data_IF_765786613551
#
_entry.id   IF_765786613551
#
_cell.length_a   1.000
_cell.length_b   1.000
_cell.length_c   1.000
_cell.angle_alpha   90.00
_cell.angle_beta   90.00
_cell.angle_gamma   90.00
#
_symmetry.space_group_name_H-M   'P 1'
#
loop_
_entity.id
_entity.type
_entity.pdbx_description
1 polymer ?
#
# COMPACT_ATOMS: atom_id res chain seq x y z
N UNK A 1 -14.37 -31.56 -10.15
CA UNK A 1 -14.90 -29.80 -10.00
C UNK A 1 -13.43 -29.20 -9.64
N UNK A 2 -12.52 -29.62 -8.82
CA UNK A 2 -11.05 -29.12 -8.28
C UNK A 2 -10.30 -28.67 -9.81
N UNK A 3 -9.95 -29.80 -10.91
CA UNK A 3 -9.42 -28.86 -11.88
C UNK A 3 -10.30 -27.84 -12.89
N UNK A 4 -11.70 -27.93 -12.66
CA UNK A 4 -12.07 -26.59 -13.39
C UNK A 4 -11.69 -25.32 -12.72
N UNK A 5 -11.50 -25.35 -11.35
CA UNK A 5 -11.21 -24.24 -10.75
C UNK A 5 -9.56 -23.95 -10.10
N UNK A 6 -8.92 -24.61 -11.34
CA UNK A 6 -7.51 -24.46 -11.36
C UNK A 6 -7.33 -23.73 -12.55
N UNK A 7 -7.57 -24.28 -13.33
CA UNK A 7 -8.10 -23.39 -14.68
C UNK A 7 -8.65 -22.02 -14.58
N UNK A 8 -9.79 -21.93 -14.30
CA UNK A 8 -10.90 -21.03 -14.28
C UNK A 8 -10.01 -19.43 -13.53
N UNK A 9 -9.37 -19.63 -12.54
CA UNK A 9 -8.80 -18.71 -11.63
C UNK A 9 -7.62 -17.73 -12.37
N UNK A 10 -6.28 -18.74 -13.38
CA UNK A 10 -5.67 -17.90 -13.97
C UNK A 10 -6.21 -17.10 -15.67
N UNK A 11 -7.32 -17.97 -16.30
CA UNK A 11 -8.32 -17.40 -16.85
C UNK A 11 -8.56 -16.25 -16.50
N UNK A 12 -9.47 -15.93 -15.45
CA UNK A 12 -9.79 -14.73 -14.62
C UNK A 12 -9.46 -13.92 -14.65
N UNK A 13 -7.66 -14.12 -14.16
CA UNK A 13 -6.82 -13.27 -13.41
C UNK A 13 -5.98 -12.41 -15.00
N UNK A 14 -6.10 -13.00 -16.18
CA UNK A 14 -6.05 -12.30 -16.78
C UNK A 14 -6.73 -11.75 -18.41
N UNK A 15 -7.74 -12.73 -18.30
CA UNK A 15 -8.59 -12.62 -19.26
C UNK A 15 -9.56 -11.33 -18.96
N UNK A 16 -10.13 -10.76 -17.31
CA UNK A 16 -10.88 -10.08 -17.20
C UNK A 16 -9.86 -8.47 -17.33
N UNK A 17 -8.61 -8.49 -17.40
CA UNK A 17 -7.79 -7.21 -17.12
C UNK A 17 -7.97 -6.68 -19.01
N UNK A 18 -7.74 -8.24 -19.74
CA UNK A 18 -7.94 -8.23 -21.36
C UNK A 18 -9.08 -7.42 -21.45
N UNK A 19 -10.38 -7.99 -21.08
CA UNK A 19 -11.73 -7.87 -21.56
C UNK A 19 -11.63 -6.50 -21.06
N UNK A 20 -11.83 -5.69 -20.25
CA UNK A 20 -11.62 -4.46 -19.45
C UNK A 20 -10.62 -3.19 -20.28
N UNK A 21 -9.68 -4.05 -20.88
CA UNK A 21 -8.91 -3.34 -21.99
C UNK A 21 -9.37 -3.25 -22.78
N UNK A 22 -9.88 -4.46 -24.21
CA UNK A 22 -10.51 -4.32 -25.11
C UNK A 22 -11.89 -3.17 -25.02
N UNK A 23 -12.82 -3.13 -23.82
CA UNK A 23 -13.59 -2.52 -23.84
C UNK A 23 -13.24 -0.74 -23.54
N UNK A 24 -12.14 -0.38 -22.91
CA UNK A 24 -11.51 0.56 -22.98
C UNK A 24 -10.96 0.97 -24.27
N UNK A 25 -10.76 0.30 -24.88
CA UNK A 25 -9.95 0.51 -26.57
C UNK A 25 -11.34 0.74 -27.46
N UNK A 26 -11.95 -0.07 -27.54
CA UNK A 26 -13.50 0.01 -27.81
C UNK A 26 -14.10 1.04 -27.94
N UNK A 27 -14.02 1.76 -26.45
CA UNK A 27 -15.00 3.13 -26.48
C UNK A 27 -13.99 4.54 -26.67
N UNK A 28 -12.73 3.98 -26.79
CA UNK A 28 -11.77 4.78 -27.58
C UNK A 28 -12.01 4.82 -29.19
N UNK A 29 -11.83 3.75 -29.57
CA UNK A 29 -12.25 3.77 -31.42
C UNK A 29 -13.31 4.14 -31.68
N UNK A 30 -14.54 4.09 -31.00
CA UNK A 30 -16.09 4.69 -31.05
C UNK A 30 -16.28 6.23 -30.82
N UNK A 31 -15.43 6.94 -29.96
CA UNK A 31 -15.55 8.33 -29.69
C UNK A 31 -14.68 8.57 -30.85
N UNK A 32 -13.82 7.78 -31.43
CA UNK A 32 -12.63 8.37 -32.08
C UNK A 32 -12.43 10.16 -32.32
N UNK A 33 -13.85 9.60 -33.42
CA UNK A 33 -14.25 10.97 -34.31
C UNK A 33 -14.51 12.06 -33.25
N UNK A 34 -14.97 12.45 -32.42
CA UNK A 34 -14.94 13.10 -31.13
C UNK A 34 -13.52 13.56 -30.96
N UNK A 35 -12.78 12.33 -30.63
CA UNK A 35 -11.24 12.68 -29.75
C UNK A 35 -10.34 13.49 -31.27
N UNK A 36 -10.55 13.31 -32.35
CA UNK A 36 -9.74 13.57 -33.20
C UNK A 36 -9.90 15.16 -33.63
N UNK A 37 -11.02 15.61 -33.35
CA UNK A 37 -11.12 17.19 -33.03
C UNK A 37 -10.93 17.63 -31.60
N UNK A 38 -10.64 17.43 -30.68
CA UNK A 38 -9.51 17.87 -29.48
C UNK A 38 -8.20 18.00 -29.93
N UNK A 39 -7.58 19.05 -30.16
CA UNK A 39 -6.59 19.61 -30.18
C UNK A 39 -5.92 19.34 -28.50
N UNK A 40 -4.99 18.27 -28.27
CA UNK A 40 -4.43 17.89 -27.22
C UNK A 40 -3.02 18.56 -27.05
N UNK A 41 -3.44 19.72 -26.02
CA UNK A 41 -2.13 20.42 -25.98
C UNK A 41 -0.97 19.30 -24.78
N UNK A 42 0.24 18.63 -25.73
CA UNK A 42 0.63 18.19 -24.86
C UNK A 42 2.01 19.03 -23.99
N UNK A 43 1.78 19.29 -22.43
CA UNK A 43 2.29 20.62 -21.94
C UNK A 43 3.43 19.53 -21.10
N UNK A 44 4.66 19.62 -21.66
CA UNK A 44 5.98 18.44 -20.79
C UNK A 44 6.22 19.26 -19.98
N UNK A 45 5.68 20.02 -19.49
CA UNK A 45 6.63 20.71 -18.10
C UNK A 45 5.38 20.23 -16.86
N UNK A 46 3.98 20.31 -16.89
CA UNK A 46 2.90 19.49 -16.07
C UNK A 46 3.05 18.24 -16.61
N UNK A 47 3.07 17.40 -17.32
CA UNK A 47 3.65 16.24 -17.25
C UNK A 47 4.67 15.84 -16.64
N UNK A 48 5.73 16.55 -16.78
CA UNK A 48 7.25 16.28 -15.68
C UNK A 48 6.37 16.65 -14.23
N UNK A 49 5.83 17.69 -14.12
CA UNK A 49 4.88 17.52 -12.59
C UNK A 49 4.18 16.57 -12.25
N UNK A 50 3.85 16.55 -13.22
CA UNK A 50 2.57 15.42 -12.27
C UNK A 50 3.56 13.71 -12.14
N UNK A 51 4.37 14.07 -12.68
CA UNK A 51 5.32 12.80 -12.48
C UNK A 51 6.00 12.47 -11.66
N UNK A 52 6.66 13.90 -11.12
CA UNK A 52 7.59 14.70 -9.70
C UNK A 52 6.34 14.16 -8.98
N UNK A 53 4.80 14.55 -9.06
CA UNK A 53 4.52 14.49 -7.64
C UNK A 53 3.59 12.60 -7.80
N UNK A 54 3.69 11.99 -8.58
CA UNK A 54 3.49 10.74 -8.40
C UNK A 54 4.70 10.28 -7.55
N UNK A 55 5.62 10.51 -7.83
CA UNK A 55 6.88 10.14 -7.51
C UNK A 55 7.11 10.50 -5.82
N UNK A 56 6.88 11.57 -5.37
CA UNK A 56 6.58 12.17 -3.83
C UNK A 56 5.55 11.24 -3.54
N UNK A 57 4.43 11.01 -3.97
CA UNK A 57 3.23 10.34 -3.23
C UNK A 57 4.06 8.91 -2.68
N UNK A 58 5.01 8.06 -3.83
CA UNK A 58 5.51 6.83 -3.43
C UNK A 58 6.84 6.70 -2.31
N UNK A 59 7.35 8.10 -2.13
CA UNK A 59 7.85 8.44 -1.13
C UNK A 59 7.31 8.43 0.35
N UNK A 60 5.96 9.21 -0.07
CA UNK A 60 5.22 9.27 1.45
C UNK A 60 5.28 7.92 2.29
N UNK A 61 4.82 7.20 0.51
CA UNK A 61 4.23 5.52 1.63
C UNK A 61 5.35 4.57 2.70
N UNK A 62 7.05 4.92 1.72
CA UNK A 62 7.90 4.62 2.77
C UNK A 62 7.51 5.28 4.63
N UNK A 63 8.10 6.56 3.85
CA UNK A 63 8.15 7.33 5.55
C UNK A 63 6.50 6.78 6.68
N UNK A 64 5.55 7.12 5.68
CA UNK A 64 4.27 6.56 6.35
C UNK A 64 4.51 5.26 7.18
N UNK A 65 5.02 4.29 6.47
CA UNK A 65 5.13 2.33 7.24
C UNK A 65 6.19 2.80 8.08
N UNK A 66 7.24 3.45 7.69
CA UNK A 66 7.84 3.90 9.00
C UNK A 66 7.64 4.35 10.08
N UNK A 67 7.03 5.27 10.03
CA UNK A 67 6.26 6.22 11.04
C UNK A 67 5.17 4.88 11.77
N UNK A 68 4.62 3.56 11.28
CA UNK A 68 3.75 2.98 11.66
C UNK A 68 4.67 1.66 12.52
N UNK A 69 5.96 1.41 12.17
CA UNK A 69 6.78 0.71 12.65
C UNK A 69 7.26 1.53 14.03
N UNK A 70 7.42 2.65 13.96
CA UNK A 70 7.90 3.38 14.82
C UNK A 70 6.85 3.36 16.67
N UNK A 71 5.83 3.62 15.80
CA UNK A 71 5.14 2.83 16.87
C UNK A 71 4.67 2.12 17.52
N UNK A 72 4.50 1.01 16.89
CA UNK A 72 4.84 -0.08 17.44
C UNK A 72 5.77 -1.07 18.08
N UNK A 73 6.87 0.27 18.14
CA UNK A 73 8.00 -0.19 19.19
C UNK A 73 9.15 -0.69 18.42
N UNK A 74 9.58 -0.22 16.46
CA UNK A 74 10.21 -0.84 15.75
C UNK A 74 11.07 0.11 15.01
N UNK A 75 12.27 0.76 16.00
CA UNK A 75 12.69 1.94 14.76
C UNK A 75 14.23 1.21 13.48
N UNK A 76 13.47 1.59 12.76
CA UNK A 76 14.10 1.55 11.41
C UNK A 76 14.42 2.51 11.25
N UNK A 77 16.05 2.74 10.15
CA UNK A 77 16.76 3.67 9.52
C UNK A 77 15.27 4.25 8.23
N UNK A 78 15.84 5.31 8.28
CA UNK A 78 15.12 5.82 7.03
C UNK A 78 15.43 5.07 5.55
N UNK A 79 16.61 5.11 5.01
CA UNK A 79 17.26 3.96 3.97
C UNK A 79 16.53 2.61 3.99
N UNK A 80 16.76 2.43 4.92
CA UNK A 80 15.99 1.01 4.94
C UNK A 80 14.59 0.87 5.16
N UNK A 81 14.06 1.38 5.92
CA UNK A 81 12.68 1.85 5.18
C UNK A 81 12.35 2.12 3.98
N UNK A 82 12.53 3.03 3.71
CA UNK A 82 12.76 3.48 1.81
C UNK A 82 12.70 2.30 1.16
N UNK A 83 13.92 1.68 1.52
CA UNK A 83 14.04 0.76 -0.06
C UNK A 83 13.11 -0.75 0.34
N UNK A 84 13.27 -1.36 1.91
CA UNK A 84 12.30 -2.51 1.86
C UNK A 84 11.17 -2.03 1.49
N UNK A 85 10.57 -0.96 1.79
CA UNK A 85 9.02 -0.59 1.32
C UNK A 85 8.88 -0.21 -0.26
N UNK A 86 9.61 0.23 -1.09
CA UNK A 86 9.61 0.40 -2.62
C UNK A 86 9.91 -0.87 -3.24
N UNK A 87 10.90 -1.29 -2.55
CA UNK A 87 11.48 -2.65 -3.51
C UNK A 87 10.29 -3.99 -3.33
N UNK A 88 9.55 -4.27 -1.64
CA UNK A 88 8.51 -5.22 -1.99
C UNK A 88 7.19 -4.81 -2.58
N UNK A 89 7.13 -3.58 -2.74
CA UNK A 89 5.34 -3.52 -3.63
C UNK A 89 6.02 -3.62 -5.13
N UNK A 90 7.30 -3.88 -6.17
CA UNK A 90 7.52 -4.29 -7.08
C UNK A 90 6.25 -5.77 -7.17
N UNK A 91 6.59 -6.43 -5.68
CA UNK A 91 6.23 -7.86 -6.23
C UNK A 91 4.61 -7.72 -5.97
N UNK A 92 3.67 -6.71 -5.42
CA UNK A 92 2.41 -6.87 -6.18
C UNK A 92 1.75 -7.06 -7.06
N UNK A 93 2.93 -7.19 -8.03
CA UNK A 93 2.24 -7.25 -9.31
C UNK A 93 2.44 -8.76 -10.00
N UNK A 94 2.75 -9.88 -9.19
CA UNK A 94 2.60 -10.99 -9.40
C UNK A 94 1.10 -11.18 -9.07
N UNK A 95 0.81 -12.11 -9.41
CA UNK A 95 -0.68 -12.49 -8.98
C UNK A 95 -1.02 -13.45 -7.30
N UNK A 96 -2.09 -12.62 -6.74
CA UNK A 96 -1.84 -13.28 -5.45
C UNK A 96 -2.27 -12.61 -4.44
N UNK A 97 -2.06 -11.00 -4.93
CA UNK A 97 -1.76 -10.36 -4.00
C UNK A 97 -1.60 -9.86 -2.58
N UNK A 98 -0.72 -11.33 -2.29
CA UNK A 98 -0.12 -11.71 -0.91
C UNK A 98 1.27 -11.29 -0.47
N UNK A 99 1.89 -11.54 -1.84
CA UNK A 99 3.15 -11.61 -2.17
C UNK A 99 4.29 -10.58 -1.19
N UNK A 100 3.50 -9.52 -1.60
CA UNK A 100 4.57 -7.87 -1.18
C UNK A 100 4.11 -7.97 0.08
N UNK A 101 3.45 -8.48 0.77
CA UNK A 101 3.25 -8.78 2.29
C UNK A 101 3.65 -9.60 3.29
N UNK A 102 4.30 -10.51 2.44
CA UNK A 102 5.23 -11.76 3.08
C UNK A 102 6.43 -11.30 2.74
N UNK A 103 6.91 -10.71 1.35
CA UNK A 103 7.85 -9.90 1.02
C UNK A 103 8.46 -9.25 2.47
N UNK A 104 7.77 -8.40 2.43
CA UNK A 104 7.82 -7.54 3.39
C UNK A 104 8.22 -7.87 4.61
N UNK A 105 7.73 -8.47 5.11
CA UNK A 105 7.51 -9.32 6.72
C UNK A 105 8.99 -9.91 6.43
N UNK A 106 9.29 -10.47 5.92
CA UNK A 106 10.29 -11.49 5.70
C UNK A 106 11.68 -10.70 5.34
N UNK A 107 11.87 -9.48 4.46
CA UNK A 107 12.93 -8.50 4.41
C UNK A 107 13.32 -7.68 6.37
N UNK A 108 12.10 -7.35 6.56
CA UNK A 108 12.11 -6.02 8.15
C UNK A 108 12.49 -7.32 9.15
N UNK A 109 12.53 -8.43 8.98
CA UNK A 109 12.45 -9.18 9.85
C UNK A 109 14.32 -9.93 10.12
N UNK A 110 15.09 -9.46 9.24
CA UNK A 110 15.87 -9.58 9.02
C UNK A 110 16.90 -7.90 9.80
N UNK A 111 16.50 -7.44 9.60
CA UNK A 111 16.64 -5.98 10.48
C UNK A 111 15.66 -6.30 12.24
N UNK A 112 15.70 -6.76 12.66
CA UNK A 112 15.54 -7.15 14.30
C UNK A 112 13.97 -6.93 14.06
N UNK A 113 12.94 -6.72 13.53
CA UNK A 113 11.83 -6.33 13.71
C UNK A 113 11.27 -7.82 13.86
N UNK A 114 10.21 -8.75 14.98
CA UNK A 114 9.45 -9.39 15.03
C UNK A 114 8.70 -9.39 13.93
N UNK A 115 8.54 -11.05 12.92
CA UNK A 115 7.42 -10.94 12.18
C UNK A 115 6.22 -10.64 12.59
N UNK A 116 5.89 -10.97 13.66
CA UNK A 116 4.45 -10.60 13.95
C UNK A 116 3.97 -9.00 14.03
N UNK A 117 4.68 -8.26 14.51
CA UNK A 117 5.06 -6.63 14.41
C UNK A 117 4.96 -6.14 13.10
N UNK A 118 5.99 -6.76 12.42
CA UNK A 118 6.07 -6.62 10.85
C UNK A 118 4.60 -6.44 9.96
N UNK A 119 4.08 -7.62 10.31
CA UNK A 119 2.54 -8.27 9.77
C UNK A 119 1.26 -7.06 10.39
N UNK A 120 1.44 -6.87 11.89
CA UNK A 120 0.58 -5.80 12.10
C UNK A 120 0.96 -4.74 11.73
N UNK A 121 2.27 -4.15 11.61
CA UNK A 121 2.44 -2.64 10.84
C UNK A 121 1.81 -2.70 9.50
N UNK A 122 1.47 -3.71 8.68
CA UNK A 122 1.21 -3.73 7.04
C UNK A 122 -0.34 -3.74 7.58
N UNK A 123 -0.65 -4.76 8.42
CA UNK A 123 -2.40 -4.27 8.69
C UNK A 123 -2.74 -2.80 8.98
N UNK A 124 -2.10 -2.16 9.87
CA UNK A 124 -2.52 -0.80 10.50
C UNK A 124 -2.43 -0.17 9.32
N UNK A 125 -0.89 -0.05 8.40
CA UNK A 125 -0.82 0.50 7.30
C UNK A 125 -2.28 0.27 5.84
N UNK A 126 -2.30 -0.83 5.97
CA UNK A 126 -3.93 -0.71 5.06
C UNK A 126 -4.79 -0.26 4.91
N UNK A 127 -5.28 -0.68 6.66
CA UNK A 127 -6.76 -0.41 6.93
C UNK A 127 -6.66 0.99 7.19
N UNK A 128 -5.46 2.01 7.78
CA UNK A 128 -5.60 3.30 7.57
C UNK A 128 -5.58 4.44 6.31
N UNK A 129 -4.68 3.22 5.16
CA UNK A 129 -4.94 3.94 4.06
C UNK A 129 -6.01 4.01 3.26
N UNK A 130 -6.82 2.78 3.30
CA UNK A 130 -8.35 2.64 3.13
C UNK A 130 -9.13 3.40 3.69
N UNK A 131 -9.08 3.59 4.78
CA UNK A 131 -9.79 4.87 5.12
C UNK A 131 -9.77 6.17 5.17
N UNK A 132 -8.51 6.48 4.49
CA UNK A 132 -8.47 7.97 4.47
C UNK A 132 -8.42 8.10 3.25
N UNK A 133 -8.56 7.02 2.36
CA UNK A 133 -8.87 7.07 0.65
C UNK A 133 -10.09 7.36 0.64
N UNK A 134 -11.20 6.46 1.85
CA UNK A 134 -12.70 6.80 1.61
C UNK A 134 -12.60 8.45 2.31
N UNK A 135 -11.95 8.73 3.26
CA UNK A 135 -12.14 10.00 3.99
C UNK A 135 -11.93 11.41 3.01
N UNK A 136 -11.01 11.05 2.25
CA UNK A 136 -10.41 12.07 0.99
C UNK A 136 -11.72 12.24 0.15
N UNK A 137 -12.27 11.00 -0.55
CA UNK A 137 -13.58 10.57 -1.23
C UNK A 137 -14.72 11.90 -0.74
N UNK A 138 -15.10 11.05 0.58
CA UNK A 138 -16.08 11.76 1.20
C UNK A 138 -16.07 13.09 1.14
N UNK A 139 -14.35 13.63 1.67
CA UNK A 139 -14.72 15.30 1.58
C UNK A 139 -14.68 15.87 0.07
N UNK A 140 -14.46 15.16 -0.98
CA UNK A 140 -14.14 15.89 -2.54
C UNK A 140 -15.43 15.56 -3.19
N UNK A 141 -16.44 14.87 -2.26
CA UNK A 141 -18.20 14.98 -2.61
C UNK A 141 -18.77 16.64 -2.39
N UNK A 142 -18.46 17.40 -1.60
CA UNK A 142 -18.66 18.98 -1.00
C UNK A 142 -18.44 19.53 -2.42
N UNK A 143 -17.42 19.48 -3.13
CA UNK A 143 -16.61 19.96 -4.42
C UNK A 143 -17.63 19.46 -5.62
N UNK A 144 -18.21 18.53 -5.67
CA UNK A 144 -19.09 17.74 -6.92
C UNK A 144 -20.23 18.89 -7.02
N UNK A 145 -20.16 20.01 -8.17
CA UNK A 145 -21.00 21.51 -8.74
C UNK A 145 -22.27 20.43 -8.53
N UNK A 146 -22.76 20.21 -10.09
CA UNK A 146 -24.29 20.11 -9.89
C UNK A 146 -24.49 18.35 -10.03
N UNK A 147 -24.87 18.04 -8.67
CA UNK A 147 -25.08 16.74 -8.23
C UNK A 147 -26.77 16.77 -8.65
N UNK A 148 -27.29 16.98 -9.98
CA UNK A 148 -28.82 17.35 -10.43
C UNK A 148 -29.26 16.33 -10.77
N UNK A 149 -28.79 15.31 -10.92
CA UNK A 149 -28.69 13.79 -11.23
C UNK A 149 -28.44 13.14 -10.10
N UNK A 150 -27.80 12.93 -9.08
CA UNK A 150 -27.19 12.55 -7.50
C UNK A 150 -28.57 13.32 -6.58
N UNK A 151 -28.59 14.72 -6.99
CA UNK A 151 -29.44 15.51 -6.27
C UNK A 151 -31.14 14.84 -6.11
N UNK A 152 -31.33 14.79 -7.48
CA UNK A 152 -32.92 14.22 -7.93
C UNK A 152 -33.15 13.02 -7.49
N UNK A 153 -31.96 11.89 -7.34
CA UNK A 153 -32.02 10.47 -6.30
C UNK A 153 -31.85 11.00 -4.68
N UNK A 154 -31.17 11.58 -4.28
CA UNK A 154 -31.05 11.58 -2.89
C UNK A 154 -31.63 13.13 -1.86
N UNK A 155 -32.94 13.47 -2.67
CA UNK A 155 -33.91 14.38 -2.17
C UNK A 155 -33.68 14.71 -0.71
N UNK A 156 -32.82 15.89 -1.23
CA UNK A 156 -32.02 16.88 0.49
C UNK A 156 -31.09 16.49 1.02
N UNK A 157 -30.70 18.04 1.02
CA UNK A 157 -29.28 18.39 2.11
C UNK A 157 -29.13 17.19 3.00
N UNK A 158 -29.95 16.72 3.78
CA UNK A 158 -30.27 16.10 5.20
C UNK A 158 -30.07 14.89 4.89
N UNK A 159 -30.11 14.11 3.94
CA UNK A 159 -29.44 13.07 3.78
C UNK A 159 -28.14 12.64 3.13
N UNK A 160 -27.55 13.61 2.60
CA UNK A 160 -26.00 13.70 2.29
C UNK A 160 -25.14 13.98 3.22
N UNK A 161 -25.66 14.61 3.70
CA UNK A 161 -24.72 14.98 5.29
C UNK A 161 -25.15 13.50 6.41
N UNK A 162 -26.14 13.37 6.72
CA UNK A 162 -26.52 11.99 7.05
C UNK A 162 -25.34 10.83 6.47
N UNK A 163 -25.54 10.65 5.36
CA UNK A 163 -24.54 10.29 4.72
C UNK A 163 -22.84 10.33 4.93
N UNK A 164 -22.30 11.15 4.55
CA UNK A 164 -21.51 12.02 4.97
C UNK A 164 -21.18 11.44 6.43
N UNK A 165 -21.96 12.23 7.47
CA UNK A 165 -21.86 11.89 8.86
C UNK A 165 -21.71 10.28 9.14
N UNK A 166 -22.17 9.74 8.63
CA UNK A 166 -22.14 8.24 9.00
C UNK A 166 -20.76 7.62 8.58
N UNK A 167 -20.19 7.69 7.63
CA UNK A 167 -19.37 7.41 6.81
C UNK A 167 -18.09 7.83 7.66
N UNK A 168 -18.18 9.16 8.25
CA UNK A 168 -17.51 9.47 9.49
C UNK A 168 -17.28 8.60 10.80
N UNK A 169 -18.45 8.90 11.07
CA UNK A 169 -18.33 7.75 12.27
C UNK A 169 -17.95 6.44 12.30
N UNK A 170 -18.32 5.67 11.21
CA UNK A 170 -18.08 4.36 10.56
C UNK A 170 -16.47 4.39 10.61
N UNK A 171 -15.68 5.06 9.83
CA UNK A 171 -13.98 5.56 9.72
C UNK A 171 -13.80 5.61 10.90
N UNK A 172 -14.33 6.69 11.83
CA UNK A 172 -13.73 6.42 13.39
C UNK A 172 -14.01 5.39 14.12
N UNK A 173 -15.11 4.65 13.66
CA UNK A 173 -15.33 3.30 14.52
C UNK A 173 -14.51 2.20 14.32
N UNK A 174 -14.16 2.39 12.97
CA UNK A 174 -13.15 1.09 12.68
C UNK A 174 -11.39 1.35 12.68
N UNK A 175 -11.44 2.62 12.86
CA UNK A 175 -9.69 2.92 13.19
C UNK A 175 -9.81 2.83 14.89
N UNK A 176 -11.08 2.61 15.28
CA UNK A 176 -10.32 2.30 16.95
C UNK A 176 -9.57 1.31 17.30
N UNK A 177 -8.53 1.14 17.97
CA UNK A 177 -7.47 0.29 18.75
C UNK A 177 -8.62 -1.04 18.83
N UNK A 178 -9.61 -0.98 19.67
CA UNK A 178 -9.73 -2.24 19.37
C UNK A 178 -10.38 -3.30 18.57
N UNK A 179 -10.97 -2.36 17.47
CA UNK A 179 -11.44 -3.08 16.44
C UNK A 179 -10.35 -3.38 15.38
N UNK A 180 -9.27 -2.43 15.52
CA UNK A 180 -8.57 -3.13 14.71
C UNK A 180 -7.30 -3.98 14.98
N UNK A 181 -7.45 -4.25 16.64
CA UNK A 181 -7.09 -5.26 17.21
C UNK A 181 -7.79 -6.70 16.83
N UNK A 182 -8.77 -6.84 16.77
CA UNK A 182 -9.87 -7.59 16.73
C UNK A 182 -9.70 -8.17 15.41
N UNK A 183 -9.42 -7.29 14.24
CA UNK A 183 -9.87 -7.52 13.20
C UNK A 183 -7.75 -8.21 12.62
N UNK A 184 -6.88 -7.53 13.36
CA UNK A 184 -5.72 -7.99 13.05
C UNK A 184 -5.27 -9.69 14.11
N UNK A 185 -5.96 -10.02 15.04
CA UNK A 185 -6.12 -10.90 16.16
C UNK A 185 -6.76 -11.88 15.37
N UNK A 186 -7.89 -11.74 14.37
CA UNK A 186 -8.69 -12.76 13.63
C UNK A 186 -7.77 -13.37 12.41
N UNK A 187 -7.05 -12.53 11.51
CA UNK A 187 -6.48 -12.61 10.90
C UNK A 187 -5.11 -13.29 11.78
N UNK A 188 -4.65 -13.21 12.43
CA UNK A 188 -3.51 -14.03 12.91
C UNK A 188 -3.73 -15.21 13.46
N UNK A 189 -4.75 -15.50 14.22
CA UNK A 189 -5.67 -16.65 13.97
C UNK A 189 -5.69 -17.13 12.91
N UNK A 190 -6.42 -16.75 11.86
CA UNK A 190 -6.58 -17.79 10.85
C UNK A 190 -5.10 -18.06 10.43
N UNK A 191 -4.35 -17.50 9.98
CA UNK A 191 -2.62 -17.61 9.76
C UNK A 191 -2.33 -18.46 10.93
N UNK A 192 -2.88 -19.41 11.96
CA UNK A 192 -2.83 -20.03 13.02
C UNK A 192 -1.03 -19.34 13.66
N UNK A 193 -0.73 -17.91 13.78
CA UNK A 193 -0.02 -17.32 14.57
C UNK A 193 -1.04 -16.76 15.95
N UNK A 194 0.03 -16.87 16.76
CA UNK A 194 0.11 -16.17 18.22
C UNK A 194 -0.70 -15.09 18.43
N UNK A 195 -1.59 -14.29 18.74
CA UNK A 195 -2.13 -13.20 18.69
C UNK A 195 -0.94 -11.91 19.31
N UNK A 196 -1.07 -10.40 18.50
CA UNK A 196 -0.31 -9.38 18.62
C UNK A 196 -1.12 -8.59 19.81
N UNK A 197 -0.85 -8.44 20.97
CA UNK A 197 -0.86 -6.39 21.50
C UNK A 197 -0.86 -5.54 20.86
N UNK A 198 -1.60 -4.91 20.36
CA UNK A 198 -0.86 -3.54 19.79
C UNK A 198 -1.23 -2.87 20.78
N UNK A 199 -0.31 -2.01 20.68
CA UNK A 199 0.37 -0.65 21.86
C UNK A 199 0.00 0.72 21.29
N UNK A 200 -0.69 0.74 20.48
CA UNK A 200 -1.19 1.49 19.64
C UNK A 200 -2.30 2.57 20.28
N UNK A 201 -1.95 3.59 20.63
CA UNK A 201 -2.73 4.77 20.93
C UNK A 201 -4.06 5.16 19.75
N UNK A 202 -5.04 5.57 20.15
CA UNK A 202 -5.36 5.92 18.96
C UNK A 202 -5.00 7.21 18.43
N UNK A 203 -5.00 7.89 19.06
CA UNK A 203 -4.08 8.97 18.67
C UNK A 203 -3.33 8.74 17.07
N UNK A 204 -2.27 7.58 17.64
CA UNK A 204 -1.70 7.70 16.34
C UNK A 204 -2.12 6.96 15.48
N UNK A 205 -3.06 6.36 15.60
CA UNK A 205 -3.62 5.35 14.60
C UNK A 205 -4.57 7.43 13.56
N UNK A 206 -5.09 8.11 14.28
CA UNK A 206 -5.40 9.23 13.18
C UNK A 206 -4.36 10.43 12.89
N UNK A 207 -3.07 9.82 13.54
CA UNK A 207 -1.88 10.84 12.91
C UNK A 207 -1.50 10.04 11.11
N UNK A 208 -1.69 8.46 11.58
CA UNK A 208 -1.15 7.74 10.48
C UNK A 208 -2.16 8.03 9.45
N UNK A 209 -3.89 7.92 10.14
CA UNK A 209 -4.68 8.25 8.77
C UNK A 209 -4.21 9.15 8.00
N UNK A 210 -4.04 10.45 8.94
CA UNK A 210 -3.96 11.65 8.64
C UNK A 210 -2.64 11.98 7.44
N UNK A 211 -1.54 11.25 7.78
CA UNK A 211 -0.16 11.67 6.70
C UNK A 211 -0.93 10.89 5.83
N UNK A 212 -2.09 9.60 5.76
CA UNK A 212 -2.18 8.86 4.34
C UNK A 212 -3.35 10.18 3.79
N UNK A 213 -4.03 11.12 4.05
CA UNK A 213 -4.84 11.84 3.68
C UNK A 213 -4.04 13.09 2.67
N UNK A 214 -3.05 13.16 3.54
CA UNK A 214 -1.95 14.25 3.06
C UNK A 214 -1.51 13.87 1.63
N UNK A 215 -0.64 12.51 1.89
CA UNK A 215 -0.21 11.17 0.39
C UNK A 215 -1.41 11.08 -0.35
N UNK A 216 -2.72 11.32 -0.12
CA UNK A 216 -3.88 11.19 -1.24
C UNK A 216 -3.65 12.33 -1.99
N UNK A 217 -3.89 13.92 -1.05
CA UNK A 217 -3.68 15.26 -1.65
C UNK A 217 -2.69 15.20 -2.51
N UNK A 218 -1.40 14.72 -2.51
CA UNK A 218 -0.43 15.25 -3.68
C UNK A 218 -0.80 14.16 -4.81
N UNK A 219 -1.36 12.76 -4.45
CA UNK A 219 -1.39 11.88 -5.34
C UNK A 219 -2.46 12.61 -6.72
N UNK A 220 -3.71 12.94 -5.87
CA UNK A 220 -4.88 13.40 -6.33
C UNK A 220 -4.51 14.78 -7.05
N UNK A 221 -3.66 15.80 -6.73
CA UNK A 221 -2.92 16.97 -6.93
C UNK A 221 -1.91 16.87 -8.32
N UNK A 222 -1.27 15.56 -8.66
CA UNK A 222 -0.73 14.86 -9.79
C UNK A 222 -1.59 14.54 -10.90
N UNK A 223 -2.47 13.85 -10.43
CA UNK A 223 -3.60 13.53 -11.23
C UNK A 223 -4.19 14.63 -11.98
N UNK A 224 -4.30 16.11 -11.18
CA UNK A 224 -5.28 16.98 -11.55
C UNK A 224 -3.71 17.64 -12.78
N UNK A 225 -2.92 17.40 -12.51
CA UNK A 225 -1.86 18.41 -12.69
C UNK A 225 -1.92 17.72 -14.48
N UNK A 226 -1.89 16.19 -14.15
CA UNK A 226 -2.32 15.79 -15.35
C UNK A 226 -3.29 15.92 -16.19
N UNK A 227 -4.11 15.74 -15.57
CA UNK A 227 -5.52 16.28 -16.88
C UNK A 227 -5.10 17.47 -17.02
N UNK A 228 -4.69 18.81 -16.36
CA UNK A 228 -4.47 19.72 -16.71
C UNK A 228 -3.46 19.58 -18.20
N UNK A 229 -2.61 18.76 -17.86
CA UNK A 229 -1.40 18.59 -19.37
C UNK A 229 -2.09 18.32 -20.54
N UNK A 230 -2.81 17.66 -20.38
CA UNK A 230 -3.91 17.36 -21.76
C UNK A 230 -5.04 17.61 -22.19
N UNK A 231 -5.70 18.56 -20.86
CA UNK A 231 -7.17 19.61 -21.46
C UNK A 231 -6.77 20.74 -20.29
N UNK A 232 -6.08 21.65 -20.75
CA UNK A 232 -5.84 23.64 -20.12
C UNK A 232 -7.50 23.89 -19.55
N UNK A 233 -8.24 23.29 -20.49
CA UNK A 233 -9.56 24.15 -19.74
C UNK A 233 -10.53 23.68 -18.19
N UNK A 234 -9.36 22.86 -17.68
CA UNK A 234 -9.96 22.24 -16.46
C UNK A 234 -10.01 23.26 -15.42
N UNK A 235 -11.30 23.28 -15.12
CA UNK A 235 -11.57 24.54 -13.64
C UNK A 235 -10.59 23.70 -12.91
N UNK A 236 -10.37 25.09 -11.64
CA UNK A 236 -9.97 24.66 -10.46
C UNK A 236 -11.07 23.76 -9.49
N UNK A 237 -12.33 24.26 -9.65
CA UNK A 237 -12.56 23.42 -8.79
C UNK A 237 -12.28 21.81 -9.20
N UNK A 238 -11.98 21.60 -10.17
CA UNK A 238 -11.86 20.08 -10.29
C UNK A 238 -10.94 19.56 -9.68
N UNK A 239 -10.20 20.13 -9.13
CA UNK A 239 -9.05 19.96 -8.00
C UNK A 239 -8.89 19.06 -7.20
N UNK A 240 -10.49 19.38 -5.93
CA UNK A 240 -10.53 18.14 -5.10
C UNK A 240 -11.44 17.21 -5.36
N UNK A 241 -12.04 17.57 -6.56
CA UNK A 241 -12.49 16.11 -7.37
C UNK A 241 -11.61 15.19 -7.54
N UNK A 242 -10.98 16.12 -8.56
CA UNK A 242 -9.69 14.90 -9.19
C UNK A 242 -9.06 14.36 -7.75
N UNK A 243 -8.80 14.71 -6.40
CA UNK A 243 -8.01 14.08 -5.22
C UNK A 243 -8.86 13.10 -4.70
N UNK A 244 -10.08 13.45 -4.99
CA UNK A 244 -11.42 11.91 -4.37
C UNK A 244 -11.44 11.24 -5.05
N UNK A 245 -11.58 11.04 -6.35
CA UNK A 245 -11.53 10.16 -7.90
C UNK A 245 -10.46 9.43 -7.97
N UNK A 246 -9.10 10.07 -7.65
CA UNK A 246 -8.17 9.07 -7.48
C UNK A 246 -7.62 8.48 -6.24
N UNK A 247 -8.24 8.95 -5.30
CA UNK A 247 -8.05 7.86 -3.96
C UNK A 247 -8.95 6.62 -3.98
N UNK A 248 -10.27 7.21 -3.81
CA UNK A 248 -11.53 6.39 -3.60
C UNK A 248 -11.27 5.02 -5.22
N UNK A 249 -10.48 5.66 -6.45
CA UNK A 249 -10.15 4.42 -7.64
C UNK A 249 -9.03 3.76 -7.12
N UNK A 250 -8.46 4.27 -6.68
CA UNK A 250 -7.06 3.36 -6.37
C UNK A 250 -7.91 2.07 -4.78
N UNK A 251 -8.35 2.93 -3.86
CA UNK A 251 -8.99 1.69 -3.05
C UNK A 251 -10.35 0.62 -3.39
N UNK A 252 -11.06 1.10 -4.84
CA UNK A 252 -11.27 0.18 -5.76
C UNK A 252 -10.82 -1.27 -6.06
N UNK A 253 -9.57 -0.49 -6.45
CA UNK A 253 -8.63 -1.15 -7.32
C UNK A 253 -8.07 -2.16 -6.77
N UNK A 254 -7.50 -1.70 -5.16
CA UNK A 254 -7.24 -2.31 -4.11
C UNK A 254 -8.20 -3.37 -3.82
N UNK A 255 -9.46 -3.36 -3.47
CA UNK A 255 -9.99 -4.53 -2.86
C UNK A 255 -10.71 -5.30 -4.07
N UNK A 256 -10.19 -4.76 -5.57
CA UNK A 256 -10.76 -6.15 -6.39
C UNK A 256 -9.92 -6.95 -6.73
N UNK A 257 -9.58 -7.78 -5.49
CA UNK A 257 -8.47 -9.05 -5.69
C UNK A 257 -8.47 -10.01 -6.60
N UNK A 258 -9.63 -9.65 -7.36
CA UNK A 258 -10.12 -10.63 -8.77
C UNK A 258 -8.84 -10.31 -9.49
N UNK A 259 -8.30 -8.74 -10.23
CA UNK A 259 -7.32 -8.94 -11.06
C UNK A 259 -5.89 -8.52 -10.42
N UNK A 260 -4.87 -8.40 -11.03
CA UNK A 260 -3.55 -7.72 -10.58
C UNK A 260 -3.02 -6.60 -10.45
N UNK A 261 -3.40 -6.23 -9.00
CA UNK A 261 -3.23 -4.45 -8.80
C UNK A 261 -4.08 -3.61 -9.61
N UNK A 262 -5.14 -4.46 -9.63
CA UNK A 262 -6.79 -3.55 -9.45
C UNK A 262 -6.88 -3.53 -11.24
N UNK A 263 -6.41 -3.78 -12.01
CA UNK A 263 -6.34 -3.46 -13.96
C UNK A 263 -7.83 -3.80 -14.23
N UNK A 264 -8.22 -2.47 -14.69
CA UNK A 264 -9.63 -2.47 -15.20
C UNK A 264 -10.40 -1.43 -14.43
N UNK A 265 -10.51 -2.58 -12.83
CA UNK A 265 -11.50 -1.73 -11.85
C UNK A 265 -11.18 -0.12 -11.50
N UNK A 266 -9.83 -0.24 -11.00
CA UNK A 266 -9.22 1.23 -10.73
C UNK A 266 -9.81 2.46 -12.51
N UNK A 267 -9.41 1.79 -13.62
CA UNK A 267 -9.72 2.91 -14.68
C UNK A 267 -11.14 2.53 -15.10
N UNK A 268 -12.22 1.76 -15.02
CA UNK A 268 -13.63 1.73 -14.54
C UNK A 268 -13.94 2.86 -13.55
N UNK A 269 -13.74 3.16 -12.78
CA UNK A 269 -13.57 3.95 -11.55
C UNK A 269 -13.48 5.31 -11.42
N UNK A 270 -12.14 5.90 -12.35
CA UNK A 270 -12.13 6.60 -12.60
C UNK A 270 -13.10 7.48 -13.64
N UNK A 271 -13.21 6.51 -15.02
CA UNK A 271 -14.30 6.85 -16.07
C UNK A 271 -15.88 6.88 -15.75
N UNK A 272 -15.91 6.21 -14.86
CA UNK A 272 -17.42 6.19 -14.06
C UNK A 272 -17.51 7.69 -13.21
N UNK A 273 -16.71 7.60 -12.60
CA UNK A 273 -16.57 8.93 -11.51
C UNK A 273 -16.23 10.24 -12.36
N UNK A 274 -15.67 10.36 -13.24
CA UNK A 274 -15.58 11.69 -14.04
C UNK A 274 -16.89 11.41 -14.62
N UNK A 275 -17.61 10.52 -15.03
CA UNK A 275 -19.02 10.84 -16.28
C UNK A 275 -19.81 11.23 -15.22
N UNK A 276 -19.73 11.37 -14.09
CA UNK A 276 -20.98 11.65 -12.40
C UNK A 276 -20.37 13.44 -12.32
N UNK A 277 -18.99 13.75 -11.64
CA UNK A 277 -18.56 14.87 -11.35
C UNK A 277 -18.25 15.46 -12.21
N UNK A 278 -17.55 15.43 -13.45
CA UNK A 278 -17.36 16.95 -14.54
C UNK A 278 -17.98 16.29 -16.01
N UNK A 279 -18.34 17.38 -16.75
CA UNK A 279 -18.48 16.86 -18.04
C UNK A 279 -17.88 17.40 -19.48
N UNK A 280 -16.90 15.67 -18.35
CA UNK A 280 -15.78 15.34 -19.49
C UNK A 280 -16.21 14.62 -20.44
N UNK A 281 -15.54 14.80 -21.96
CA UNK A 281 -15.43 13.78 -22.50
C UNK A 281 -15.46 12.54 -22.33
N UNK A 282 -16.40 11.39 -22.64
CA UNK A 282 -16.14 10.14 -22.02
C UNK A 282 -14.51 9.43 -22.18
N UNK A 283 -14.34 9.70 -23.75
CA UNK A 283 -12.98 9.26 -24.40
C UNK A 283 -11.77 9.91 -23.67
N UNK A 284 -11.85 10.89 -23.21
CA UNK A 284 -10.51 11.96 -22.36
C UNK A 284 -10.65 10.97 -20.83
N UNK A 285 -11.83 10.89 -20.34
CA UNK A 285 -11.59 10.48 -18.96
C UNK A 285 -10.93 9.03 -19.29
N UNK A 286 -11.05 8.31 -20.32
CA UNK A 286 -10.63 6.82 -20.42
C UNK A 286 -9.12 7.00 -20.65
N UNK A 287 -9.03 8.01 -21.76
CA UNK A 287 -7.61 8.61 -21.54
C UNK A 287 -6.76 8.97 -20.56
N UNK A 288 -6.92 9.45 -19.79
CA UNK A 288 -6.60 9.83 -18.19
C UNK A 288 -6.54 9.08 -17.38
N UNK A 289 -7.36 8.00 -17.39
CA UNK A 289 -7.74 6.88 -16.61
C UNK A 289 -6.34 5.99 -16.69
N UNK A 290 -5.40 5.58 -18.44
CA UNK A 290 -5.18 4.81 -18.29
C UNK A 290 -3.48 5.90 -17.97
N UNK A 291 -3.48 6.50 -18.46
CA UNK A 291 -2.20 7.69 -18.57
C UNK A 291 -1.63 7.82 -17.25
N UNK A 292 -2.78 8.48 -16.27
CA UNK A 292 -2.36 8.26 -14.60
C UNK A 292 -1.88 6.82 -14.40
N UNK A 293 -2.30 5.75 -14.53
CA UNK A 293 -1.86 4.79 -14.08
C UNK A 293 -0.03 4.51 -14.59
N UNK A 294 0.21 4.62 -16.65
CA UNK A 294 1.30 4.48 -16.64
C UNK A 294 2.33 5.57 -16.51
N UNK A 295 1.72 6.90 -16.17
CA UNK A 295 2.47 7.76 -15.32
C UNK A 295 2.74 7.42 -14.17
N UNK A 296 2.29 6.45 -13.09
CA UNK A 296 2.17 6.59 -11.89
C UNK A 296 3.27 5.18 -11.46
N UNK A 297 3.22 4.04 -12.58
CA UNK A 297 3.64 3.08 -12.72
C UNK A 297 5.70 3.24 -13.18
N UNK A 298 5.40 4.14 -14.35
CA UNK A 298 6.46 4.46 -14.25
C UNK A 298 7.28 5.50 -13.05
N UNK A 299 6.94 6.34 -12.49
CA UNK A 299 7.19 6.75 -11.21
C UNK A 299 7.66 5.39 -9.88
N UNK A 300 6.63 4.47 -9.76
CA UNK A 300 6.70 3.69 -8.64
C UNK A 300 8.48 2.76 -9.55
N UNK A 301 8.05 2.19 -10.80
CA UNK A 301 9.47 1.41 -11.12
C UNK A 301 10.53 2.55 -11.12
N UNK A 302 10.61 3.54 -11.44
CA UNK A 302 11.60 4.53 -11.10
C UNK A 302 12.04 4.48 -9.80
N UNK A 303 11.56 4.55 -8.61
CA UNK A 303 11.40 4.42 -7.32
C UNK A 303 12.36 3.19 -6.63
N UNK A 304 11.82 2.02 -7.53
CA UNK A 304 11.99 0.90 -6.78
C UNK A 304 13.63 0.44 -7.48
N UNK A 305 13.88 0.94 -8.96
CA UNK A 305 15.14 0.71 -9.21
C UNK A 305 16.40 1.61 -8.21
N UNK A 306 15.83 2.50 -8.06
CA UNK A 306 16.69 2.96 -7.00
C UNK A 306 17.05 2.56 -6.14
N UNK A 307 15.92 1.71 -5.56
CA UNK A 307 15.65 1.14 -4.40
C UNK A 307 16.79 0.04 -4.41
N UNK A 308 17.05 -1.00 -5.63
CA UNK A 308 17.73 -2.18 -5.77
C UNK A 308 19.35 -1.91 -6.29
N UNK A 309 18.94 -0.10 -6.63
CA UNK A 309 20.55 -0.61 -7.21
C UNK A 309 21.43 0.22 -5.84
N UNK A 310 20.57 0.99 -4.96
CA UNK A 310 21.39 1.74 -3.65
C UNK A 310 21.50 0.44 -2.56
N UNK A 311 21.23 -0.64 -2.98
CA UNK A 311 20.96 -1.48 -1.84
C UNK A 311 22.01 -2.81 -1.91
N UNK A 312 23.28 -2.84 -2.55
CA UNK A 312 23.77 -4.05 -2.87
C UNK A 312 25.05 -4.18 -1.88
N UNK A 313 25.36 -2.92 -1.27
CA UNK A 313 25.93 -3.03 -0.02
C UNK A 313 25.93 -3.15 0.98
N UNK A 314 24.54 -2.64 1.28
CA UNK A 314 24.22 -2.55 2.83
C UNK A 314 23.79 -4.14 3.30
N UNK A 315 23.07 -4.85 2.27
CA UNK A 315 22.68 -6.35 2.79
C UNK A 315 23.83 -6.94 3.22
N UNK A 316 25.02 -7.35 2.50
CA UNK A 316 25.95 -7.53 2.49
C UNK A 316 26.90 -7.54 3.99
N UNK A 317 26.56 -6.24 4.36
CA UNK A 317 27.12 -5.60 5.36
C UNK A 317 26.26 -6.34 6.81
N UNK A 318 24.91 -6.19 7.03
CA UNK A 318 24.08 -6.83 8.18
C UNK A 318 24.63 -7.88 7.92
N UNK A 319 24.11 -8.77 6.86
CA UNK A 319 24.64 -10.23 6.84
C UNK A 319 25.97 -10.65 7.12
N UNK A 320 27.09 -9.95 7.18
CA UNK A 320 28.24 -10.05 7.79
C UNK A 320 28.18 -9.95 9.02
N UNK A 321 27.11 -8.87 9.99
CA UNK A 321 27.64 -8.45 11.21
C UNK A 321 26.87 -9.58 11.75
N UNK A 322 25.45 -10.16 11.38
CA UNK A 322 25.12 -11.61 11.90
C UNK A 322 25.82 -12.58 11.91
N UNK A 323 26.29 -12.62 10.61
CA UNK A 323 27.29 -13.87 10.79
C UNK A 323 28.23 -13.76 12.02
N UNK A 324 28.54 -12.99 11.81
CA UNK A 324 29.69 -12.36 13.26
C UNK A 324 29.29 -12.48 14.65
N UNK A 325 28.34 -11.97 14.54
CA UNK A 325 27.07 -12.15 15.89
C UNK A 325 27.21 -13.46 16.43
N UNK A 326 26.70 -14.80 15.23
CA UNK A 326 26.49 -16.05 15.20
C UNK A 326 27.84 -16.61 15.55
N UNK A 327 28.65 -16.49 15.31
CA UNK A 327 30.25 -17.17 15.35
C UNK A 327 30.34 -16.62 16.82
N UNK A 328 30.43 -15.50 16.99
CA UNK A 328 31.00 -14.91 18.82
C UNK A 328 30.12 -15.94 19.31
N UNK A 329 28.50 -16.02 19.41
CA UNK A 329 27.64 -16.99 20.46
C UNK A 329 28.09 -18.10 20.35
N UNK A 330 28.97 -18.59 19.34
CA UNK A 330 28.97 -20.10 19.10
C UNK A 330 30.17 -20.47 19.94
N UNK A 331 31.18 -19.29 19.70
CA UNK A 331 32.68 -19.67 20.38
C UNK A 331 32.13 -19.45 22.01
N UNK A 332 31.15 -18.54 22.35
CA UNK A 332 30.97 -18.26 23.68
C UNK A 332 30.26 -20.09 24.27
N UNK A 333 29.20 -20.37 23.60
CA UNK A 333 29.03 -21.56 23.65
C UNK A 333 29.53 -23.05 23.96
N UNK A 334 30.77 -22.89 23.05
CA UNK A 334 31.33 -23.75 22.96
C UNK A 334 32.65 -23.72 24.40
N UNK A 335 32.85 -22.21 24.58
CA UNK A 335 33.49 -22.23 25.72
C UNK A 335 33.16 -22.55 27.30
N UNK A 336 31.85 -22.11 27.04
CA UNK A 336 30.97 -22.77 28.55
C UNK A 336 30.68 -24.12 28.17
N UNK A 337 30.76 -24.77 27.61
CA UNK A 337 30.23 -26.65 27.54
C UNK A 337 32.09 -26.96 27.40
N UNK A 338 33.15 -26.60 27.45
CA UNK A 338 34.20 -26.73 27.66
C UNK A 338 34.59 -26.60 28.99
N UNK A 339 34.71 -25.84 29.72
CA UNK A 339 34.17 -25.66 31.19
C UNK A 339 33.63 -26.17 32.00
N UNK A 340 32.63 -26.68 31.73
CA UNK A 340 31.26 -27.48 32.17
C UNK A 340 31.90 -29.22 32.18
N UNK A 341 32.76 -29.58 31.28
CA UNK A 341 32.98 -30.82 30.79
C UNK A 341 34.47 -31.15 31.91
N UNK A 342 35.09 -29.77 31.38
CA UNK A 342 36.72 -30.16 32.58
C UNK A 342 36.07 -29.81 34.04
N UNK A 343 35.23 -29.10 34.84
CA UNK A 343 34.53 -29.42 35.88
C UNK A 343 33.48 -31.00 36.13
N UNK A 344 33.54 -31.22 35.41
CA UNK A 344 32.71 -32.74 35.40
C UNK A 344 34.01 -33.66 35.73
N UNK A 345 34.65 -33.55 34.61
CA UNK A 345 36.29 -34.37 35.15
C UNK A 345 36.75 -34.11 36.05
N UNK A 346 37.25 -32.73 36.58
CA UNK A 346 37.82 -32.80 38.11
C UNK A 346 36.83 -33.33 39.34
N UNK A 347 35.76 -32.73 39.20
CA UNK A 347 34.45 -33.63 40.21
C UNK A 347 34.43 -35.44 40.10
N UNK A 348 34.87 -36.18 39.27
CA UNK A 348 34.87 -37.39 38.67
C UNK A 348 36.35 -38.26 39.12
N UNK A 349 37.21 -37.01 39.14
CA UNK A 349 38.55 -37.65 40.08
C UNK A 349 39.10 -37.23 41.37
N UNK A 350 38.10 -36.58 41.80
CA UNK A 350 38.06 -36.26 43.35
C UNK A 350 37.07 -37.26 44.02
N UNK A 351 35.97 -37.90 43.51
CA UNK A 351 35.24 -38.95 43.94
C UNK A 351 36.11 -40.16 43.79
N UNK A 352 36.80 -39.83 42.58
CA UNK A 352 37.61 -41.52 42.55
C UNK A 352 38.92 -41.66 43.68
N UNK A 353 39.52 -40.64 43.98
CA UNK A 353 40.26 -40.19 44.74
C UNK A 353 40.08 -40.19 46.05
N UNK A 354 38.55 -40.01 46.72
CA UNK A 354 38.52 -40.29 47.90
C UNK A 354 37.82 -41.91 48.63
N UNK A 355 37.60 -42.50 47.13
CA UNK A 355 37.34 -44.09 47.50
C UNK A 355 38.23 -44.61 47.12
N UNK A 356 39.56 -44.86 47.14
CA UNK A 356 41.31 -45.46 47.23
C UNK A 356 41.56 -45.17 49.08
N UNK A 357 40.98 -44.18 49.70
CA UNK A 357 41.72 -43.79 50.93
C UNK A 357 40.65 -44.11 52.24
N UNK A 358 40.09 -45.37 52.32
CA UNK A 358 39.27 -46.12 53.49
C UNK A 358 39.86 -47.46 53.72
#
# INVERSE_FOLDING_TARGET
MQRAKKIAKPILQIGLPLVILAIIIFYIRRDWNQLSTYTFEWNPALLALAFGGFLLQELTYGLIWRSVLARLGSKLDLRISLRIYLASEFVRYIPGNVWHVLTRVLWVSKYGVSRPIAFASMMVELITKLAAGVFVFAVSLLFWGDLGSVRSLLYGTPIVIALGVLTIVALLVVLHPRILSAFLNTALRLLKRKPVVLTLHYSDILVVTLAWCVSWIIAGFAFYVLLLALWPYTPLIALPICIGIYAIAWDIGFVSFITPSGLGFREGAVIGLFALALPLPGALAGIIAILSRLVSTLAELLCVSIAYLSGGGQARAVQQEQQAEQGLKQEDTEQQDAVLLATDASERQSIEEGVVGD
#
